data_IF_836282833160
#
_entry.id   IF_836282833160
#
_cell.length_a   1.000
_cell.length_b   1.000
_cell.length_c   1.000
_cell.angle_alpha   90.00
_cell.angle_beta   90.00
_cell.angle_gamma   90.00
#
_symmetry.space_group_name_H-M   'P 1'
#
loop_
_entity.id
_entity.type
_entity.pdbx_description
1 polymer ?
#
# COMPACT_ATOMS: atom_id res chain seq x y z
N UNK A 1 29.83 -3.83 14.67
CA UNK A 1 29.01 -5.08 14.48
C UNK A 1 28.73 -4.53 12.99
N UNK A 2 28.59 -5.21 12.20
CA UNK A 2 28.17 -4.77 10.77
C UNK A 2 26.56 -5.35 10.33
N UNK A 3 25.68 -4.20 10.70
CA UNK A 3 24.57 -4.34 10.61
C UNK A 3 24.25 -4.73 9.49
N UNK A 4 23.53 -6.01 9.02
CA UNK A 4 23.55 -6.89 8.13
C UNK A 4 22.51 -5.77 6.98
N UNK A 5 22.11 -5.97 5.61
CA UNK A 5 20.98 -5.28 5.08
C UNK A 5 19.75 -6.00 5.56
N UNK A 6 19.48 -6.92 5.97
CA UNK A 6 18.59 -7.57 6.62
C UNK A 6 18.13 -6.31 7.80
N UNK A 7 19.10 -6.47 9.06
CA UNK A 7 18.53 -5.47 9.89
C UNK A 7 18.66 -4.31 9.59
N UNK A 8 18.76 -3.49 8.69
CA UNK A 8 18.49 -2.25 7.92
C UNK A 8 17.27 -2.28 7.32
N UNK A 9 17.22 -3.22 6.77
CA UNK A 9 15.54 -3.43 6.01
C UNK A 9 14.43 -3.73 7.11
N UNK A 10 14.70 -4.15 8.34
CA UNK A 10 13.66 -4.84 9.54
C UNK A 10 13.59 -3.07 10.61
N UNK A 11 14.66 -2.71 10.65
CA UNK A 11 14.33 -0.97 11.39
C UNK A 11 13.83 -0.36 10.49
N UNK A 12 13.53 0.07 9.12
CA UNK A 12 12.79 0.40 8.04
C UNK A 12 11.68 -0.20 8.03
N UNK A 13 11.16 -1.69 8.21
CA UNK A 13 10.25 -2.34 8.31
C UNK A 13 9.18 -2.45 9.46
N UNK A 14 9.92 -1.70 10.27
CA UNK A 14 8.78 -0.98 11.87
C UNK A 14 8.25 -0.28 11.40
N UNK A 15 6.62 -0.44 10.95
CA UNK A 15 5.20 0.11 10.49
C UNK A 15 5.04 0.83 11.60
N UNK A 16 5.62 2.36 11.38
CA UNK A 16 5.11 3.43 12.39
C UNK A 16 3.60 3.21 12.49
N UNK A 17 2.84 2.94 13.33
CA UNK A 17 1.04 3.26 13.90
C UNK A 17 0.46 4.02 13.38
N UNK A 18 1.31 5.38 13.04
CA UNK A 18 1.03 6.76 12.24
C UNK A 18 0.62 5.93 10.64
N UNK A 19 1.82 5.54 9.89
CA UNK A 19 1.48 5.02 8.58
C UNK A 19 0.89 4.15 8.25
N UNK A 20 0.48 2.82 9.64
CA UNK A 20 -0.70 1.80 9.16
C UNK A 20 -1.99 2.92 9.57
N UNK A 21 -2.02 3.59 10.18
CA UNK A 21 -3.33 4.84 10.26
C UNK A 21 -3.45 5.39 9.03
N UNK A 22 -2.59 5.99 8.87
CA UNK A 22 -2.99 7.37 6.97
C UNK A 22 -3.06 6.15 6.03
N UNK A 23 -2.46 4.85 6.18
CA UNK A 23 -2.92 3.50 5.12
C UNK A 23 -4.12 3.22 4.69
N UNK A 24 -4.25 2.91 5.78
CA UNK A 24 -5.56 2.16 6.88
C UNK A 24 -7.25 3.36 6.20
N UNK A 25 -6.93 4.36 6.60
CA UNK A 25 -7.46 5.53 6.51
C UNK A 25 -7.89 6.00 5.06
N UNK A 26 -6.67 6.18 4.30
CA UNK A 26 -6.56 6.34 2.55
C UNK A 26 -7.32 5.15 2.24
N UNK A 27 -7.42 3.95 2.37
CA UNK A 27 -8.28 3.04 1.82
C UNK A 27 -9.28 2.74 2.10
N UNK A 28 -10.02 3.03 3.50
CA UNK A 28 -11.49 2.89 3.78
C UNK A 28 -11.78 4.03 2.76
N UNK A 29 -11.23 5.36 2.54
CA UNK A 29 -11.75 6.70 1.71
C UNK A 29 -11.87 6.36 0.47
N UNK A 30 -10.89 5.37 -0.03
CA UNK A 30 -10.89 5.45 -1.22
C UNK A 30 -12.38 4.55 -1.49
N UNK A 31 -12.35 3.31 -1.04
CA UNK A 31 -13.39 2.53 -0.64
C UNK A 31 -14.71 2.93 -0.47
N UNK A 32 -15.14 4.11 0.16
CA UNK A 32 -16.23 5.27 0.32
C UNK A 32 -16.60 5.52 -0.72
N UNK A 33 -15.69 6.22 -1.13
CA UNK A 33 -15.51 6.92 -2.80
C UNK A 33 -16.10 5.85 -3.82
N UNK A 34 -15.52 4.54 -3.10
CA UNK A 34 -15.87 3.54 -4.77
C UNK A 34 -17.65 3.32 -4.54
N UNK A 35 -18.08 2.92 -3.27
CA UNK A 35 -19.36 3.24 -2.73
C UNK A 35 -20.38 4.02 -3.22
N UNK A 36 -20.13 5.11 -2.79
CA UNK A 36 -20.91 6.67 -3.31
C UNK A 36 -21.04 6.72 -4.75
N UNK A 37 -20.64 6.46 -5.66
CA UNK A 37 -20.11 6.69 -7.00
C UNK A 37 -21.26 5.13 -7.36
N UNK A 38 -21.37 4.13 -6.55
CA UNK A 38 -22.30 3.62 -7.32
C UNK A 38 -23.12 2.47 -5.77
N UNK A 39 -23.83 3.51 -5.73
CA UNK A 39 -24.58 2.74 -4.22
C UNK A 39 -25.48 1.36 -4.58
N UNK A 40 -24.88 0.64 -3.88
CA UNK A 40 -25.46 -1.11 -3.73
C UNK A 40 -25.99 -0.75 -2.04
N UNK A 41 -27.46 -1.11 -1.94
CA UNK A 41 -28.26 -1.03 -0.20
C UNK A 41 -27.86 -2.28 0.40
N UNK A 42 -28.28 -2.67 1.66
CA UNK A 42 -28.04 -3.43 2.69
C UNK A 42 -26.93 -4.03 3.03
N UNK A 43 -27.06 -4.65 4.46
CA UNK A 43 -25.89 -5.57 5.09
C UNK A 43 -24.59 -6.05 4.12
N UNK A 44 -24.52 -6.68 3.15
CA UNK A 44 -23.75 -6.89 1.64
C UNK A 44 -23.08 -5.72 1.77
N UNK A 45 -23.21 -4.56 1.53
CA UNK A 45 -22.12 -3.90 1.42
C UNK A 45 -21.41 -2.95 2.02
N UNK A 46 -21.74 -3.75 3.79
CA UNK A 46 -21.22 -3.19 4.89
C UNK A 46 -19.95 -4.22 4.51
N UNK A 47 -19.99 -5.71 4.52
CA UNK A 47 -18.95 -6.95 4.36
C UNK A 47 -18.12 -6.60 3.49
N UNK A 48 -18.79 -6.19 2.20
CA UNK A 48 -17.46 -5.69 1.05
C UNK A 48 -17.22 -4.94 0.93
N UNK A 49 -17.17 -3.54 1.60
CA UNK A 49 -16.60 -2.64 2.09
C UNK A 49 -15.86 -2.97 3.17
N UNK A 50 -15.63 -3.48 4.09
CA UNK A 50 -14.70 -4.18 4.90
C UNK A 50 -13.49 -4.77 4.15
N UNK A 51 -13.96 -5.82 3.74
CA UNK A 51 -13.05 -6.83 2.58
C UNK A 51 -12.75 -5.55 1.84
N UNK A 52 -13.33 -5.46 0.98
CA UNK A 52 -12.76 -4.28 -0.19
C UNK A 52 -11.72 -3.31 0.15
N UNK A 53 -11.22 -2.91 1.80
CA UNK A 53 -11.11 -2.05 2.46
C UNK A 53 -9.43 -2.53 3.21
N UNK A 54 -9.89 -3.91 3.58
CA UNK A 54 -8.73 -4.79 4.06
C UNK A 54 -7.66 -5.04 2.92
N UNK A 55 -8.85 -5.73 1.63
CA UNK A 55 -7.68 -6.08 0.38
C UNK A 55 -7.11 -4.95 -0.51
N UNK A 56 -7.22 -3.90 -0.53
CA UNK A 56 -6.53 -2.51 -0.83
C UNK A 56 -5.71 -2.09 0.15
N UNK A 57 -5.74 -1.98 1.61
CA UNK A 57 -4.53 -1.62 2.75
C UNK A 57 -3.72 -2.98 2.80
N UNK A 58 -3.78 -4.15 2.95
CA UNK A 58 -3.30 -4.80 3.14
C UNK A 58 -3.01 -6.26 2.27
N UNK A 59 -4.01 -6.08 1.41
CA UNK A 59 -3.92 -7.33 0.24
C UNK A 59 -2.46 -7.46 -0.61
N UNK A 60 -1.35 -6.87 -0.44
CA UNK A 60 -0.04 -6.75 -0.84
C UNK A 60 0.64 -7.65 0.40
N UNK A 61 0.75 -7.07 1.84
CA UNK A 61 1.37 -8.10 2.63
C UNK A 61 0.58 -9.58 2.87
N UNK A 62 -0.73 -9.95 2.33
CA UNK A 62 -0.95 -10.60 2.73
C UNK A 62 -0.20 -11.99 1.29
N UNK A 63 -0.40 -11.03 0.45
CA UNK A 63 -0.17 -11.88 -1.19
C UNK A 63 1.77 -12.47 -0.13
N UNK A 64 2.23 -11.35 0.23
CA UNK A 64 3.42 -11.83 0.39
C UNK A 64 3.36 -12.53 1.13
N UNK A 65 2.83 -12.90 2.22
CA UNK A 65 2.86 -14.18 3.15
C UNK A 65 2.38 -15.27 2.92
N UNK A 66 1.52 -15.07 1.93
CA UNK A 66 1.15 -16.32 1.11
C UNK A 66 2.13 -17.20 -0.13
N UNK A 67 3.19 -15.89 -0.80
CA UNK A 67 3.99 -16.64 -0.99
C UNK A 67 5.39 -17.06 -0.52
N UNK A 68 5.39 -16.43 0.54
CA UNK A 68 6.55 -16.93 1.33
C UNK A 68 6.27 -17.64 2.82
N UNK A 69 5.07 -18.01 2.60
CA UNK A 69 4.82 -19.03 3.56
C UNK A 69 4.95 -18.69 5.05
N UNK A 70 4.84 -17.24 5.39
CA UNK A 70 4.87 -16.40 6.85
C UNK A 70 3.37 -16.96 7.45
N UNK A 71 3.56 -16.98 8.64
CA UNK A 71 2.51 -17.15 9.76
C UNK A 71 1.45 -15.89 9.14
N UNK A 72 0.10 -16.56 9.50
CA UNK A 72 -0.96 -15.44 9.17
C UNK A 72 -1.25 -14.42 10.18
N UNK A 73 -0.66 -14.48 11.38
CA UNK A 73 -0.57 -13.62 12.38
C UNK A 73 0.21 -12.38 12.58
N UNK A 74 1.11 -11.73 11.49
CA UNK A 74 1.87 -10.99 11.03
C UNK A 74 0.86 -10.25 10.42
N UNK A 75 -0.11 -10.54 9.72
CA UNK A 75 -1.08 -9.46 9.19
C UNK A 75 -2.91 -8.90 10.27
N UNK A 76 -2.60 -9.27 11.23
CA UNK A 76 -3.62 -9.22 11.98
C UNK A 76 -3.59 -8.21 12.45
N UNK A 77 -2.83 -7.39 12.40
CA UNK A 77 -3.18 -5.39 13.49
C UNK A 77 -3.07 -5.41 12.26
N UNK A 78 -2.60 -5.22 10.88
CA UNK A 78 -2.34 -4.38 10.13
C UNK A 78 -4.36 -4.35 9.49
N UNK A 79 -4.90 -5.68 9.69
CA UNK A 79 -6.15 -6.42 9.25
C UNK A 79 -7.33 -5.51 10.49
N UNK A 80 -6.98 -5.44 11.49
CA UNK A 80 -7.95 -4.50 12.31
C UNK A 80 -7.63 -3.17 12.47
N UNK A 81 -6.29 -2.56 11.95
CA UNK A 81 -6.54 -1.03 11.71
C UNK A 81 -7.20 -0.82 10.24
N UNK A 82 -7.42 -1.65 9.26
CA UNK A 82 -8.18 -1.34 8.00
C UNK A 82 -9.51 -1.53 8.53
N UNK A 83 -10.14 -2.55 9.26
CA UNK A 83 -11.47 -2.88 9.84
C UNK A 83 -11.72 -1.50 10.49
N UNK A 84 -10.82 -0.80 11.36
CA UNK A 84 -11.00 -0.02 12.11
C UNK A 84 -11.23 1.10 11.48
N UNK A 85 -10.54 1.74 10.29
CA UNK A 85 -10.42 2.93 9.98
C UNK A 85 -11.47 2.77 8.89
N UNK A 86 -12.04 1.98 8.36
CA UNK A 86 -13.30 1.37 7.78
C UNK A 86 -14.26 2.03 8.33
N UNK A 87 -14.65 1.22 9.94
CA UNK A 87 -15.73 1.99 10.77
C UNK A 87 -15.82 3.54 11.07
N UNK A 88 -14.35 3.76 11.17
CA UNK A 88 -14.23 5.45 11.08
C UNK A 88 -14.77 6.33 10.52
N UNK A 89 -14.40 6.06 9.17
CA UNK A 89 -14.74 6.58 7.88
C UNK A 89 -16.48 6.26 7.33
N UNK A 90 -16.86 5.27 7.51
CA UNK A 90 -18.35 5.21 7.40
C UNK A 90 -19.04 5.15 8.34
N UNK A 91 -19.40 5.10 9.71
CA UNK A 91 -20.19 5.36 10.37
C UNK A 91 -19.83 6.03 11.52
N UNK A 92 -18.59 7.37 11.25
CA UNK A 92 -18.42 7.87 11.90
C UNK A 92 -19.66 9.58 12.22
N UNK A 93 -20.46 9.68 12.98
CA UNK A 93 -21.10 10.85 13.29
C UNK A 93 -21.07 12.03 12.35
N UNK A 94 -21.55 12.23 11.70
CA UNK A 94 -21.48 13.65 10.32
C UNK A 94 -20.50 13.53 9.88
N UNK A 95 -20.08 12.22 9.32
CA UNK A 95 -19.58 12.06 8.16
C UNK A 95 -17.93 12.73 8.17
N UNK A 96 -17.34 13.13 9.36
CA UNK A 96 -16.22 14.34 9.78
C UNK A 96 -14.61 13.52 9.27
N UNK A 97 -14.89 12.33 8.81
CA UNK A 97 -13.56 11.80 8.93
C UNK A 97 -13.35 11.79 7.62
N UNK A 98 -14.43 11.51 6.55
CA UNK A 98 -14.91 10.90 5.37
C UNK A 98 -14.68 12.61 4.52
N UNK A 99 -15.26 13.73 5.12
CA UNK A 99 -15.24 15.32 4.74
C UNK A 99 -14.14 15.40 4.97
N UNK A 100 -13.60 15.16 6.27
CA UNK A 100 -12.45 16.43 6.45
C UNK A 100 -11.01 15.58 5.25
N UNK A 101 -11.15 14.06 4.44
CA UNK A 101 -10.34 13.43 3.65
C UNK A 101 -10.63 13.83 2.38
N UNK A 102 -11.53 14.80 2.26
CA UNK A 102 -11.82 15.64 0.42
C UNK A 102 -11.17 16.59 0.51
N UNK A 103 -10.68 17.47 1.56
CA UNK A 103 -9.94 18.42 1.57
C UNK A 103 -8.56 18.63 1.04
N UNK A 104 -8.08 19.42 0.37
CA UNK A 104 -7.05 19.29 -0.43
C UNK A 104 -5.69 19.18 0.47
N UNK A 105 -5.62 19.50 1.67
CA UNK A 105 -4.00 19.33 2.34
C UNK A 105 -4.76 17.83 3.07
N UNK A 106 -5.87 17.39 3.35
CA UNK A 106 -5.88 15.80 4.45
C UNK A 106 -5.46 15.23 3.20
N UNK A 107 -6.48 15.13 2.19
CA UNK A 107 -5.94 14.29 1.07
C UNK A 107 -4.23 14.33 0.38
N UNK A 108 -3.54 15.39 0.24
CA UNK A 108 -2.78 15.54 -0.07
C UNK A 108 -1.25 14.78 1.38
N UNK A 109 -1.56 14.63 2.62
CA UNK A 109 -1.10 13.71 3.25
C UNK A 109 -1.23 12.32 3.68
N UNK A 110 -2.64 11.95 3.04
CA UNK A 110 -3.28 10.37 2.91
C UNK A 110 -2.09 9.90 1.76
N UNK A 111 -2.21 10.42 1.23
CA UNK A 111 -1.71 10.44 -0.68
C UNK A 111 -0.07 10.12 0.12
N UNK A 112 1.02 11.02 0.49
CA UNK A 112 2.09 11.33 0.36
C UNK A 112 2.70 10.11 1.62
N UNK A 113 1.28 9.75 2.92
CA UNK A 113 1.90 8.86 3.87
C UNK A 113 1.71 7.29 3.42
N UNK A 114 0.76 7.46 1.88
CA UNK A 114 0.40 6.16 1.14
C UNK A 114 1.71 5.77 0.50
N UNK A 115 2.60 7.13 -0.10
CA UNK A 115 3.62 6.63 -1.09
C UNK A 115 5.16 6.18 -0.07
N UNK A 116 5.08 6.95 0.74
CA UNK A 116 6.67 6.38 1.99
C UNK A 116 5.64 5.11 2.64
N UNK A 117 4.88 4.96 2.91
CA UNK A 117 4.42 3.19 2.92
C UNK A 117 4.59 2.53 1.92
N UNK A 118 4.65 3.18 0.83
CA UNK A 118 4.87 1.91 -0.71
C UNK A 118 6.28 1.82 -0.85
N UNK A 119 7.12 2.72 -0.40
CA UNK A 119 8.52 2.63 -0.75
C UNK A 119 9.13 1.46 0.93
N UNK A 120 8.32 1.85 1.91
CA UNK A 120 9.01 0.80 2.87
C UNK A 120 8.66 -0.84 2.74
N UNK A 121 7.34 -0.64 2.30
CA UNK A 121 6.69 -2.15 1.91
C UNK A 121 7.64 -2.77 0.66
N UNK A 122 8.19 -2.26 -0.10
CA UNK A 122 9.27 -2.56 -1.61
C UNK A 122 10.40 -2.85 -0.48
N UNK A 123 11.08 -2.40 0.28
CA UNK A 123 11.91 -2.86 1.29
C UNK A 123 12.01 -4.28 2.20
N UNK A 124 10.62 -4.06 2.75
CA UNK A 124 10.32 -5.19 3.49
C UNK A 124 10.03 -6.18 2.11
N UNK A 125 9.68 -6.05 1.23
CA UNK A 125 9.12 -7.30 0.47
C UNK A 125 10.63 -8.01 -0.01
N UNK A 126 11.32 -7.02 -0.30
CA UNK A 126 12.58 -7.71 -0.61
C UNK A 126 13.40 -7.84 0.34
N UNK A 127 13.13 -7.58 1.33
CA UNK A 127 14.09 -8.09 2.45
C UNK A 127 13.73 -9.85 2.73
N UNK A 128 12.17 -9.85 3.05
CA UNK A 128 11.56 -11.06 3.28
C UNK A 128 12.17 -12.10 2.66
N UNK A 129 12.14 -11.63 1.09
CA UNK A 129 12.40 -12.47 -0.24
C UNK A 129 13.75 -13.08 0.42
N UNK A 130 14.71 -11.79 0.41
CA UNK A 130 16.30 -12.08 0.23
C UNK A 130 16.57 -13.15 1.76
N UNK A 131 15.63 -13.57 2.80
CA UNK A 131 15.72 -14.61 3.45
C UNK A 131 15.40 -15.50 3.73
N UNK A 132 14.18 -15.88 2.88
CA UNK A 132 13.45 -17.03 2.39
C UNK A 132 14.42 -17.93 1.31
N UNK A 133 14.21 -17.17 0.37
CA UNK A 133 15.02 -17.71 -1.29
C UNK A 133 16.74 -16.55 -1.02
N UNK A 134 17.47 -17.40 0.09
CA UNK A 134 19.44 -16.55 -0.34
C UNK A 134 19.48 -17.27 -1.42
N UNK A 135 19.88 -16.13 -2.62
CA UNK A 135 20.51 -16.16 -3.45
C UNK A 135 19.72 -15.91 -4.99
N UNK A 136 18.09 -16.22 -4.92
CA UNK A 136 17.33 -15.85 -5.68
C UNK A 136 16.54 -14.14 -5.90
N UNK A 137 17.64 -13.60 -6.76
CA UNK A 137 17.51 -12.10 -6.41
C UNK A 137 15.96 -11.67 -7.42
N UNK A 138 15.95 -12.46 -8.27
CA UNK A 138 14.75 -12.56 -9.35
C UNK A 138 13.38 -12.55 -8.04
N UNK A 139 13.55 -14.04 -7.71
CA UNK A 139 12.20 -13.79 -6.45
C UNK A 139 11.85 -12.34 -5.64
N UNK A 140 13.34 -11.96 -5.29
CA UNK A 140 13.01 -11.14 -4.09
C UNK A 140 12.68 -9.63 -5.11
N UNK A 141 13.11 -9.29 -5.92
CA UNK A 141 12.59 -8.17 -6.51
C UNK A 141 11.47 -8.31 -6.74
N UNK A 142 10.73 -9.81 -7.42
CA UNK A 142 9.39 -9.64 -8.01
C UNK A 142 8.41 -9.34 -6.24
N UNK A 143 8.64 -9.94 -5.25
CA UNK A 143 8.28 -9.32 -4.05
C UNK A 143 8.27 -8.49 -4.07
N UNK A 144 9.40 -7.21 -3.85
CA UNK A 144 9.32 -5.67 -3.97
C UNK A 144 8.51 -5.18 -5.01
N UNK A 145 8.71 -5.80 -6.04
CA UNK A 145 7.40 -5.05 -6.94
C UNK A 145 6.34 -5.50 -6.68
N UNK A 146 5.63 -6.66 -6.12
CA UNK A 146 4.60 -6.96 -6.01
C UNK A 146 4.02 -5.69 -4.83
N UNK A 147 4.88 -5.65 -3.52
CA UNK A 147 4.49 -4.81 -2.72
C UNK A 147 4.35 -3.32 -3.17
N UNK A 148 5.07 -2.63 -4.37
CA UNK A 148 5.30 -1.74 -4.54
C UNK A 148 4.17 -1.25 -5.49
N UNK A 149 3.55 -2.36 -6.14
CA UNK A 149 2.43 -2.05 -7.25
C UNK A 149 0.92 -2.35 -7.30
N UNK A 150 1.26 -3.39 -5.56
CA UNK A 150 0.02 -3.87 -5.69
C UNK A 150 -1.25 -2.91 -5.63
N UNK A 151 -1.39 -1.55 -5.09
CA UNK A 151 -2.45 -0.66 -5.10
C UNK A 151 -2.78 -0.44 -6.54
N UNK A 152 -2.32 -0.29 -7.98
CA UNK A 152 -2.73 -0.49 -9.10
C UNK A 152 -3.14 -1.84 -9.44
N UNK A 153 -1.86 -2.69 -9.72
CA UNK A 153 -2.14 -3.69 -10.47
C UNK A 153 -3.38 -4.78 -9.64
N UNK A 154 -3.38 -5.12 -8.53
CA UNK A 154 -4.84 -5.84 -7.85
C UNK A 154 -5.37 -5.23 -7.21
N UNK A 155 -4.81 -4.06 -5.93
CA UNK A 155 -5.65 -3.14 -5.08
C UNK A 155 -6.89 -2.72 -5.50
N UNK A 156 -6.82 -2.08 -6.38
CA UNK A 156 -8.15 -1.30 -7.16
C UNK A 156 -9.21 -1.87 -8.02
N UNK A 157 -8.53 -2.95 -8.90
CA UNK A 157 -9.71 -4.05 -9.47
C UNK A 157 -9.91 -5.30 -9.00
N UNK A 158 -9.13 -5.34 -7.64
CA UNK A 158 -9.96 -6.63 -6.57
C UNK A 158 -10.38 -5.47 -5.69
N UNK A 159 -10.43 -4.76 -5.59
CA UNK A 159 -11.36 -4.15 -4.29
C UNK A 159 -12.74 -3.45 -5.01
N UNK A 160 -12.64 -3.03 -6.34
CA UNK A 160 -13.82 -3.08 -7.31
C UNK A 160 -15.22 -4.49 -7.74
N UNK A 161 -14.39 -5.63 -7.45
CA UNK A 161 -14.33 -6.67 -8.11
C UNK A 161 -15.14 -7.44 -6.32
N UNK A 162 -14.89 -7.22 -5.58
CA UNK A 162 -15.48 -7.48 -4.04
C UNK A 162 -16.34 -6.53 -4.13
N UNK A 163 -16.80 -5.41 -4.34
CA UNK A 163 -17.70 -4.42 -4.35
C UNK A 163 -18.64 -5.14 -5.24
N UNK A 164 -18.98 -5.72 -6.25
CA UNK A 164 -19.74 -6.54 -7.03
C UNK A 164 -19.50 -6.14 -8.07
N UNK A 165 -18.46 -5.13 -8.85
CA UNK A 165 -18.53 -4.73 -9.65
C UNK A 165 -17.70 -5.39 -11.20
N UNK A 166 -17.74 -5.44 -12.59
CA UNK A 166 -17.29 -6.13 -13.09
C UNK A 166 -15.38 -5.34 -13.86
N UNK A 167 -15.18 -6.37 -13.63
CA UNK A 167 -13.23 -6.16 -14.38
C UNK A 167 -13.51 -5.25 -15.77
N UNK A 168 -14.68 -5.70 -16.92
CA UNK A 168 -14.80 -4.99 -17.74
C UNK A 168 -15.10 -3.39 -17.25
N UNK A 169 -15.84 -2.87 -16.29
CA UNK A 169 -15.59 -1.50 -16.13
C UNK A 169 -14.28 -1.34 -15.61
N UNK A 170 -13.32 -1.87 -15.45
CA UNK A 170 -12.10 -1.39 -15.04
C UNK A 170 -11.25 -1.22 -16.45
N UNK A 171 -11.12 0.14 -16.84
CA UNK A 171 -9.76 0.59 -17.57
C UNK A 171 -8.87 0.14 -17.11
N UNK A 172 -7.90 -0.07 -17.62
CA UNK A 172 -6.64 -0.33 -16.70
C UNK A 172 -5.77 1.02 -17.44
N UNK A 173 -5.62 2.06 -16.53
CA UNK A 173 -5.25 2.86 -16.59
C UNK A 173 -3.66 2.77 -16.89
N UNK A 174 -2.75 3.35 -17.72
CA UNK A 174 -1.35 3.33 -18.16
C UNK A 174 -0.89 3.45 -16.33
N UNK A 175 0.02 2.72 -16.30
CA UNK A 175 0.73 2.36 -15.05
C UNK A 175 1.33 3.72 -14.43
N UNK A 176 0.76 4.18 -12.86
CA UNK A 176 0.79 5.30 -12.85
C UNK A 176 2.63 5.53 -12.15
N UNK A 177 3.40 6.99 -12.08
CA UNK A 177 4.73 6.79 -12.09
C UNK A 177 5.34 5.95 -11.00
N UNK A 178 4.49 5.26 -9.93
CA UNK A 178 4.93 4.61 -8.54
C UNK A 178 4.81 3.17 -8.96
N UNK A 179 4.62 2.95 -9.97
CA UNK A 179 4.86 1.30 -10.40
C UNK A 179 6.21 1.23 -10.73
N UNK A 180 6.95 1.89 -12.50
CA UNK A 180 8.01 1.52 -12.51
C UNK A 180 9.06 2.01 -11.55
N UNK A 181 8.51 2.82 -10.58
CA UNK A 181 9.92 3.66 -9.61
C UNK A 181 10.02 2.58 -8.84
N UNK A 182 8.88 1.83 -8.57
CA UNK A 182 9.44 0.95 -7.19
C UNK A 182 9.72 -0.10 -8.05
N UNK A 183 9.52 -0.87 -8.98
CA UNK A 183 9.88 -2.06 -10.12
C UNK A 183 11.53 -1.34 -9.64
N UNK A 184 12.06 -0.18 -10.28
CA UNK A 184 13.47 0.12 -10.43
C UNK A 184 14.24 -0.13 -8.88
N UNK A 185 12.98 0.39 -7.95
CA UNK A 185 13.91 0.40 -6.56
C UNK A 185 14.05 -1.27 -6.19
N UNK A 186 12.94 -1.94 -6.67
CA UNK A 186 13.26 -2.95 -5.84
C UNK A 186 14.31 -4.18 -6.49
N UNK A 187 14.61 -4.27 -7.97
CA UNK A 187 15.57 -4.48 -8.65
C UNK A 187 17.07 -3.75 -7.90
N UNK A 188 17.64 -2.22 -7.72
CA UNK A 188 18.29 -1.70 -7.14
C UNK A 188 18.52 -2.22 -5.93
N UNK A 189 17.51 -2.66 -4.93
CA UNK A 189 17.65 -3.01 -3.57
C UNK A 189 17.89 -4.62 -3.52
N UNK A 190 17.68 -5.40 -4.53
CA UNK A 190 18.32 -6.75 -4.61
C UNK A 190 19.78 -6.67 -5.02
N UNK A 191 20.38 -5.96 -5.52
CA UNK A 191 21.81 -5.62 -6.05
C UNK A 191 22.62 -4.87 -4.70
N UNK A 192 21.69 -4.06 -3.74
CA UNK A 192 22.44 -2.93 -2.94
C UNK A 192 23.22 -4.47 -1.67
N UNK A 193 24.29 -3.93 -2.25
CA UNK A 193 25.92 -4.60 -1.07
C UNK A 193 26.00 -3.95 0.29
N UNK A 194 25.61 -2.58 0.85
CA UNK A 194 25.62 -2.25 2.24
C UNK A 194 24.24 -1.59 2.47
N UNK A 195 24.06 -1.34 3.85
CA UNK A 195 22.71 -0.58 4.63
C UNK A 195 22.87 0.56 3.85
N UNK A 196 23.74 1.33 3.50
CA UNK A 196 23.72 3.24 3.47
C UNK A 196 23.03 3.05 2.34
N UNK A 197 23.43 1.97 1.19
CA UNK A 197 22.90 1.74 -0.45
C UNK A 197 21.12 1.67 -0.70
N UNK A 198 21.47 0.94 0.71
CA UNK A 198 19.33 0.53 0.60
C UNK A 198 18.74 1.60 1.35
N UNK A 199 19.30 2.14 2.04
CA UNK A 199 18.75 3.75 2.87
C UNK A 199 18.72 4.45 1.59
N UNK A 200 19.31 4.41 0.82
CA UNK A 200 19.29 5.81 -0.01
C UNK A 200 18.37 5.73 -1.45
N UNK A 201 18.48 3.81 -1.50
CA UNK A 201 17.68 3.58 -2.49
C UNK A 201 15.97 3.91 -2.43
N UNK A 202 15.70 3.30 -0.64
CA UNK A 202 14.22 3.84 -0.35
C UNK A 202 14.36 5.38 -0.39
N UNK A 203 15.18 6.05 0.39
CA UNK A 203 15.12 7.74 0.56
C UNK A 203 14.74 8.30 -1.28
N UNK A 204 15.21 7.74 -2.22
CA UNK A 204 15.73 8.07 -3.17
C UNK A 204 13.81 7.93 -4.23
N UNK A 205 13.01 6.81 -4.07
CA UNK A 205 12.30 6.23 -3.80
C UNK A 205 11.25 7.09 -3.17
N UNK A 206 11.15 7.61 -1.93
CA UNK A 206 10.39 8.58 -1.38
C UNK A 206 10.09 9.94 -2.10
N UNK A 207 11.20 10.42 -2.14
CA UNK A 207 11.44 11.56 -2.79
C UNK A 207 10.90 11.68 -4.25
N UNK A 208 10.79 10.32 -5.11
CA UNK A 208 10.45 10.28 -6.71
C UNK A 208 8.50 10.47 -5.99
N UNK A 209 8.74 9.55 -5.27
CA UNK A 209 6.85 9.37 -5.33
C UNK A 209 6.20 10.73 -4.84
N UNK A 210 6.85 11.29 -4.02
CA UNK A 210 6.55 12.56 -3.28
C UNK A 210 6.11 13.27 -4.09
N UNK A 211 7.39 13.59 -4.67
CA UNK A 211 7.53 14.66 -6.05
C UNK A 211 6.24 14.46 -6.52
N UNK A 212 6.14 13.53 -7.29
CA UNK A 212 5.12 13.24 -8.18
C UNK A 212 4.45 13.18 -8.05
N UNK A 213 3.70 12.98 -6.75
CA UNK A 213 1.78 12.99 -6.20
C UNK A 213 1.69 14.56 -6.15
N UNK A 214 2.99 15.40 -5.65
CA UNK A 214 3.02 17.03 -5.24
C UNK A 214 2.42 17.40 -6.56
N UNK A 215 3.40 17.23 -7.41
CA UNK A 215 3.17 17.63 -8.47
C UNK A 215 1.73 17.42 -9.67
N UNK A 216 1.38 16.16 -9.23
CA UNK A 216 0.02 15.98 -9.70
C UNK A 216 -0.96 16.67 -9.34
N UNK A 217 -0.97 17.10 -7.76
CA UNK A 217 -1.88 17.38 -7.32
C UNK A 217 -1.82 19.62 -7.51
N UNK A 218 -0.98 19.83 -7.69
CA UNK A 218 -0.52 21.08 -8.11
C UNK A 218 -1.18 20.99 -9.76
N UNK A 219 -0.93 20.66 -10.24
CA UNK A 219 -1.55 20.78 -11.43
C UNK A 219 -3.35 19.62 -11.99
N UNK A 220 -4.03 19.42 -11.04
CA UNK A 220 -5.19 19.15 -10.92
C UNK A 220 -6.04 20.00 -10.31
N UNK A 221 -5.77 21.49 -10.37
CA UNK A 221 -5.83 22.45 -9.78
C UNK A 221 -5.76 23.70 -10.86
#
# INVERSE_FOLDING_TARGET
MNATLGDALDTLGEFSWVLLGLVATHAAVQVRKYQDTYPTGGVQHVLRGVLATVWFGVGSALAQALILGEPPESVIVPVAACVAAYACVTYCPRDIPYTLSQTPAVNALLIVGLEVCRALCVGVGVNSALKVYSGNAVMAAAIGILRGSWGWALGRPGAKVILGRSIADVSWPAPPVSTPAASVAAVLLTMATSQTDAQRIIAGLIAVLVAWRSYELFNAN
#
